data_IF_179721285930
#
_entry.id   IF_179721285930
#
_cell.length_a   1.000
_cell.length_b   1.000
_cell.length_c   1.000
_cell.angle_alpha   90.00
_cell.angle_beta   90.00
_cell.angle_gamma   90.00
#
_symmetry.space_group_name_H-M   'P 1'
#
loop_
_entity.id
_entity.type
_entity.pdbx_description
1 polymer ?
#
# COMPACT_ATOMS: atom_id res chain seq x y z
N UNK A 1 27.88 2.44 12.58
CA UNK A 1 28.86 0.90 11.72
C UNK A 1 27.15 0.44 11.04
N UNK A 2 26.05 -0.42 11.73
CA UNK A 2 25.34 -0.99 10.61
C UNK A 2 24.59 -0.31 10.24
N UNK A 3 23.95 1.21 10.68
CA UNK A 3 22.92 1.76 10.03
C UNK A 3 23.77 2.43 9.01
N UNK A 4 25.16 2.89 8.92
CA UNK A 4 25.92 3.55 7.65
C UNK A 4 26.13 2.57 6.52
N UNK A 5 26.27 1.54 7.19
CA UNK A 5 26.35 0.42 6.45
C UNK A 5 25.01 0.23 5.23
N UNK A 6 23.71 0.20 5.90
CA UNK A 6 22.90 -0.12 5.64
C UNK A 6 21.90 1.29 4.76
N UNK A 7 22.12 2.57 4.74
CA UNK A 7 22.49 3.77 4.44
C UNK A 7 23.11 4.04 2.93
N UNK A 8 24.46 3.44 2.92
CA UNK A 8 25.06 3.67 1.87
C UNK A 8 24.89 2.32 1.18
N UNK A 9 24.24 1.40 1.36
CA UNK A 9 23.52 0.20 0.67
C UNK A 9 22.26 0.78 -0.27
N UNK A 10 21.34 1.78 1.03
CA UNK A 10 20.31 2.03 -0.04
C UNK A 10 20.48 3.37 -0.78
N UNK A 11 21.36 4.51 -0.57
CA UNK A 11 21.68 5.48 -1.69
C UNK A 11 22.48 4.55 -2.86
N UNK A 12 23.18 3.95 -3.06
CA UNK A 12 24.03 3.24 -4.38
C UNK A 12 23.16 2.03 -4.77
N UNK A 13 22.06 2.03 -4.61
CA UNK A 13 20.72 1.42 -5.33
C UNK A 13 20.67 -0.27 -4.88
N UNK A 14 21.86 -0.77 -3.59
CA UNK A 14 21.87 -2.20 -3.53
C UNK A 14 21.25 -2.59 -2.60
N UNK A 15 19.62 -1.70 -1.87
CA UNK A 15 18.73 -1.65 -1.59
C UNK A 15 17.49 -1.03 -2.13
N UNK A 16 16.44 -1.78 -2.48
CA UNK A 16 15.33 -0.83 -3.20
C UNK A 16 14.05 -0.07 -2.23
N UNK A 17 14.28 -0.85 -0.92
CA UNK A 17 13.36 -0.67 0.58
C UNK A 17 14.56 -0.32 1.76
N UNK A 18 14.12 1.03 2.16
CA UNK A 18 14.47 0.93 3.68
C UNK A 18 13.56 0.77 4.69
N UNK A 19 13.96 0.09 5.29
CA UNK A 19 12.88 0.08 6.49
C UNK A 19 13.34 0.34 7.78
N UNK A 20 13.08 1.69 8.44
CA UNK A 20 13.67 2.36 9.59
C UNK A 20 12.33 2.97 10.80
N UNK A 21 12.66 2.76 11.43
CA UNK A 21 12.19 3.56 13.17
C UNK A 21 12.45 5.25 12.69
N UNK A 22 11.49 6.28 13.92
CA UNK A 22 12.02 7.62 13.81
C UNK A 22 12.97 8.13 14.21
N UNK A 23 13.62 6.79 15.81
CA UNK A 23 14.97 7.51 15.82
C UNK A 23 16.56 6.97 14.98
N UNK A 24 16.13 5.79 14.24
CA UNK A 24 16.83 5.25 12.92
C UNK A 24 16.95 6.48 12.09
N UNK A 25 15.99 7.24 11.48
CA UNK A 25 15.22 7.52 10.73
C UNK A 25 15.96 9.06 10.71
N UNK A 26 16.11 9.35 12.18
CA UNK A 26 16.57 10.86 12.21
C UNK A 26 18.29 11.04 11.69
N UNK A 27 17.92 12.11 10.83
CA UNK A 27 19.89 12.55 10.37
C UNK A 27 19.63 11.49 9.15
N UNK A 28 18.71 10.86 8.74
CA UNK A 28 18.59 10.12 7.71
C UNK A 28 19.05 11.26 6.16
N UNK A 29 19.94 11.25 5.74
CA UNK A 29 20.62 12.35 4.35
C UNK A 29 20.16 11.56 2.86
N UNK A 30 18.89 11.11 2.83
CA UNK A 30 18.64 10.28 2.11
C UNK A 30 17.38 11.40 1.43
N UNK A 31 17.38 11.75 0.65
CA UNK A 31 16.30 12.88 -0.12
C UNK A 31 16.26 12.20 -1.62
N UNK A 32 14.56 12.30 -2.13
CA UNK A 32 14.13 12.13 -3.53
C UNK A 32 14.07 10.70 -3.59
N UNK A 33 13.63 10.15 -2.47
CA UNK A 33 13.03 8.80 -2.25
C UNK A 33 11.70 8.37 -3.31
N UNK A 34 11.15 7.79 -4.36
CA UNK A 34 10.02 7.54 -5.29
C UNK A 34 8.98 7.72 -4.31
N UNK A 35 9.09 6.92 -2.91
CA UNK A 35 7.72 6.71 -1.87
C UNK A 35 8.25 6.99 -0.68
N UNK A 36 7.26 7.48 0.52
CA UNK A 36 7.41 7.11 1.55
C UNK A 36 6.03 6.24 2.09
N UNK A 37 6.38 5.10 3.04
CA UNK A 37 5.19 4.42 3.70
C UNK A 37 5.48 4.37 5.27
N UNK A 38 4.35 5.11 5.40
CA UNK A 38 3.76 4.96 7.07
C UNK A 38 3.07 3.94 7.45
N UNK A 39 4.25 2.81 7.71
CA UNK A 39 3.55 1.76 8.46
C UNK A 39 2.66 2.10 10.06
N UNK A 40 3.32 2.75 10.54
CA UNK A 40 2.22 3.81 11.71
C UNK A 40 2.08 5.00 11.73
N UNK A 41 1.06 5.47 12.29
CA UNK A 41 0.88 6.89 11.85
C UNK A 41 1.69 7.41 13.09
N UNK A 42 2.63 8.39 13.12
CA UNK A 42 3.45 8.85 14.03
C UNK A 42 2.50 9.39 15.07
N UNK A 43 2.73 9.80 16.64
CA UNK A 43 2.07 10.48 17.13
C UNK A 43 1.58 11.68 17.16
N UNK A 44 3.25 12.68 17.16
CA UNK A 44 2.93 14.29 16.61
C UNK A 44 3.08 14.19 14.75
N UNK A 45 2.17 15.60 14.17
CA UNK A 45 2.21 15.73 12.97
C UNK A 45 3.17 16.10 12.30
N UNK A 46 4.34 16.95 13.08
CA UNK A 46 5.09 17.13 12.86
C UNK A 46 6.63 15.60 12.13
N UNK A 47 6.69 14.90 13.03
CA UNK A 47 7.12 13.81 13.01
C UNK A 47 6.89 13.18 11.54
N UNK A 48 5.17 12.83 11.04
CA UNK A 48 4.50 12.74 9.97
C UNK A 48 5.31 13.74 8.89
N UNK A 49 5.15 14.87 9.01
CA UNK A 49 5.91 15.55 8.03
C UNK A 49 6.87 16.10 7.38
N UNK A 50 7.76 15.53 8.75
CA UNK A 50 9.56 15.29 8.38
C UNK A 50 9.44 13.66 7.50
N UNK A 51 9.21 13.02 7.55
CA UNK A 51 8.42 11.36 6.87
C UNK A 51 8.58 11.81 5.59
N UNK A 52 7.29 12.44 5.44
CA UNK A 52 6.76 12.71 3.89
C UNK A 52 7.79 13.45 3.13
N UNK A 53 8.50 14.41 3.96
CA UNK A 53 10.34 15.44 3.48
C UNK A 53 11.10 14.55 2.86
N UNK A 54 10.87 12.94 2.74
CA UNK A 54 11.94 12.61 1.88
C UNK A 54 11.64 12.31 0.64
N UNK A 55 10.69 12.60 0.18
CA UNK A 55 10.05 12.25 -1.23
C UNK A 55 9.15 13.53 -2.07
N UNK A 56 9.31 13.95 -2.81
CA UNK A 56 8.55 14.88 -3.60
C UNK A 56 9.07 16.41 -3.52
N UNK A 57 10.90 16.09 -3.33
CA UNK A 57 11.78 17.36 -3.47
C UNK A 57 12.33 17.94 -4.83
N UNK A 58 13.01 19.27 -4.32
CA UNK A 58 13.16 20.06 -6.02
C UNK A 58 11.97 20.08 -6.83
N UNK A 59 11.14 20.43 -6.55
CA UNK A 59 9.82 20.68 -7.56
C UNK A 59 9.46 19.35 -8.38
N UNK A 60 10.07 17.68 -7.88
CA UNK A 60 9.40 16.67 -7.93
C UNK A 60 8.27 16.30 -7.28
N UNK A 61 7.25 15.15 -8.09
CA UNK A 61 6.09 14.65 -7.70
C UNK A 61 6.72 13.72 -6.35
N UNK A 62 6.39 13.35 -5.42
CA UNK A 62 6.09 12.17 -4.25
C UNK A 62 4.89 11.73 -3.98
N UNK A 63 5.42 10.83 -3.66
CA UNK A 63 4.60 10.01 -3.21
C UNK A 63 4.49 9.20 -1.75
N UNK A 64 3.08 9.34 -0.88
CA UNK A 64 3.18 8.86 0.56
C UNK A 64 1.75 7.66 0.86
N UNK A 65 1.91 7.02 1.12
CA UNK A 65 1.61 6.41 1.72
C UNK A 65 1.14 6.09 3.60
N UNK A 66 0.12 5.64 3.89
CA UNK A 66 -0.21 5.89 4.89
C UNK A 66 -0.90 4.89 5.94
N UNK A 67 -0.80 3.28 6.35
CA UNK A 67 -1.51 2.57 7.11
C UNK A 67 -2.57 3.02 7.97
N UNK A 68 -3.47 3.19 7.73
CA UNK A 68 -4.66 3.49 8.89
C UNK A 68 -5.99 2.82 9.38
N UNK A 69 -5.80 2.33 10.54
CA UNK A 69 -7.11 1.36 11.20
C UNK A 69 -8.38 2.07 11.25
N UNK A 70 -9.59 1.96 11.44
CA UNK A 70 -10.52 2.54 11.53
C UNK A 70 -10.73 3.25 12.91
N UNK A 71 -10.01 3.28 14.05
CA UNK A 71 -9.57 3.73 15.55
C UNK A 71 -8.54 5.11 15.09
N UNK A 72 -8.18 5.07 13.95
CA UNK A 72 -6.85 5.98 12.97
C UNK A 72 -7.46 7.10 12.68
N UNK A 73 -8.81 7.12 12.20
CA UNK A 73 -8.68 7.92 11.15
C UNK A 73 -9.09 9.01 11.53
N UNK A 74 -9.17 9.59 13.15
CA UNK A 74 -9.11 10.97 13.94
C UNK A 74 -8.21 11.70 13.21
N UNK A 75 -7.04 10.81 13.39
CA UNK A 75 -5.47 11.34 13.44
C UNK A 75 -5.29 11.66 11.65
N UNK A 76 -5.81 10.74 10.86
CA UNK A 76 -5.51 11.54 9.29
C UNK A 76 -6.49 12.49 8.95
N UNK A 77 -7.58 12.67 9.46
CA UNK A 77 -8.21 14.23 9.53
C UNK A 77 -7.57 14.99 10.00
N UNK A 78 -7.31 14.79 11.20
CA UNK A 78 -6.16 16.20 11.69
C UNK A 78 -4.75 16.47 10.98
N UNK A 79 -4.43 15.12 10.40
CA UNK A 79 -3.19 15.72 9.51
C UNK A 79 -3.53 16.38 8.52
N UNK A 80 -4.66 16.12 7.54
CA UNK A 80 -5.49 17.31 6.42
C UNK A 80 -5.30 18.11 7.23
N UNK A 81 -6.23 18.81 8.58
CA UNK A 81 -5.96 19.38 8.54
C UNK A 81 -5.20 20.62 9.01
N UNK A 82 -4.03 20.23 9.42
CA UNK A 82 -2.45 20.89 9.85
C UNK A 82 -1.97 21.21 8.72
N UNK A 83 -2.03 20.31 7.79
CA UNK A 83 -1.61 20.07 6.49
C UNK A 83 -2.00 20.77 5.83
N UNK A 84 -2.87 21.11 5.81
CA UNK A 84 -3.83 21.69 4.32
C UNK A 84 -3.88 20.50 3.35
N UNK A 85 -3.78 19.71 3.38
CA UNK A 85 -3.92 18.71 2.52
C UNK A 85 -4.97 17.74 2.31
N UNK A 86 -5.20 17.14 1.28
CA UNK A 86 -6.30 15.82 1.44
C UNK A 86 -5.50 14.50 1.20
N UNK A 87 -5.51 13.68 2.20
CA UNK A 87 -5.24 12.47 1.73
C UNK A 87 -6.58 11.15 1.77
N UNK A 88 -6.41 10.75 0.10
CA UNK A 88 -7.40 9.81 -0.30
C UNK A 88 -7.72 8.57 -0.06
N UNK A 89 -8.03 7.95 0.39
CA UNK A 89 -8.34 6.59 0.96
C UNK A 89 -7.92 5.36 -0.40
N UNK A 90 -7.14 5.08 -0.38
CA UNK A 90 -7.28 3.45 -1.53
C UNK A 90 -7.54 2.13 -0.84
N UNK A 91 -7.84 1.31 -1.28
CA UNK A 91 -8.02 0.14 -1.15
C UNK A 91 -6.64 -1.17 -1.58
N UNK A 92 -6.41 -1.57 -0.73
CA UNK A 92 -5.28 -2.69 -1.25
C UNK A 92 -5.24 -3.18 -2.81
N UNK A 93 -4.47 -3.60 -3.22
CA UNK A 93 -5.34 -4.23 -4.51
C UNK A 93 -5.01 -5.94 -4.20
N UNK A 94 -5.76 -6.90 -4.87
CA UNK A 94 -6.59 -8.19 -4.79
C UNK A 94 -5.03 -8.47 -5.53
N UNK A 95 -5.24 -10.25 -5.08
CA UNK A 95 -3.76 -10.97 -5.62
C UNK A 95 -3.73 -10.41 -7.28
N UNK A 96 -5.39 -10.74 -7.72
CA UNK A 96 -5.25 -10.63 -9.34
C UNK A 96 -4.72 -9.48 -10.21
N UNK A 97 -5.02 -8.33 -9.41
CA UNK A 97 -4.63 -7.08 -9.79
C UNK A 97 -3.12 -6.95 -9.77
N UNK A 98 -2.31 -7.65 -8.55
CA UNK A 98 -0.84 -7.43 -8.12
C UNK A 98 -0.32 -8.95 -9.04
N UNK A 99 -0.56 -9.72 -9.28
CA UNK A 99 -0.21 -10.64 -10.40
C UNK A 99 -0.03 -10.08 -11.99
N UNK A 100 -1.60 -9.95 -11.95
CA UNK A 100 -1.62 -8.89 -13.52
C UNK A 100 -0.72 -7.84 -14.06
N UNK A 101 -0.17 -6.67 -12.49
CA UNK A 101 0.71 -5.46 -12.75
C UNK A 101 2.00 -6.33 -12.85
N UNK A 102 2.36 -7.44 -12.22
CA UNK A 102 4.18 -8.16 -12.30
C UNK A 102 4.02 -8.56 -13.78
N UNK A 103 2.56 -9.60 -14.62
CA UNK A 103 2.61 -9.81 -15.76
C UNK A 103 3.25 -8.82 -16.72
N UNK A 104 2.50 -7.95 -16.87
CA UNK A 104 2.22 -6.63 -17.08
C UNK A 104 3.86 -5.90 -17.37
N UNK A 105 4.55 -6.13 -16.56
CA UNK A 105 5.82 -5.34 -16.26
C UNK A 105 6.92 -6.42 -17.18
N UNK A 106 7.07 -7.88 -16.84
CA UNK A 106 7.85 -8.60 -17.51
C UNK A 106 7.52 -8.41 -19.14
N UNK A 107 6.37 -8.89 -19.51
CA UNK A 107 5.98 -8.31 -20.71
C UNK A 107 6.58 -7.14 -21.75
N UNK A 108 6.71 -5.96 -20.86
CA UNK A 108 6.94 -4.88 -21.39
C UNK A 108 8.16 -4.95 -21.46
N UNK A 109 8.71 -5.23 -20.30
CA UNK A 109 10.42 -5.26 -20.37
C UNK A 109 10.87 -6.68 -21.71
N UNK A 110 10.51 -7.79 -21.82
CA UNK A 110 10.62 -8.54 -22.90
C UNK A 110 10.68 -7.81 -24.24
N UNK A 111 9.19 -7.20 -24.45
CA UNK A 111 8.94 -5.92 -25.75
C UNK A 111 10.13 -5.63 -25.86
N UNK A 112 10.81 -4.66 -24.88
CA UNK A 112 12.36 -3.78 -24.54
C UNK A 112 13.25 -4.48 -25.70
N UNK A 113 13.13 -5.59 -25.18
CA UNK A 113 14.28 -6.31 -25.33
C UNK A 113 14.40 -7.23 -26.67
N UNK A 114 13.11 -7.50 -27.33
CA UNK A 114 12.77 -8.17 -28.40
C UNK A 114 13.20 -6.65 -29.41
N UNK A 115 12.65 -5.19 -29.23
CA UNK A 115 13.13 -4.45 -30.34
C UNK A 115 14.30 -3.89 -30.27
N UNK A 116 15.59 -4.28 -29.16
CA UNK A 116 16.52 -3.19 -29.01
C UNK A 116 17.58 -4.35 -29.50
N UNK A 117 17.26 -5.33 -28.79
CA UNK A 117 18.47 -6.69 -28.39
C UNK A 117 18.47 -7.97 -29.43
N UNK A 118 19.60 -8.27 -30.39
CA UNK A 118 19.63 -9.51 -30.98
C UNK A 118 19.19 -10.75 -30.06
N UNK A 119 18.25 -11.55 -30.31
CA UNK A 119 17.26 -12.52 -29.75
C UNK A 119 17.51 -13.94 -30.50
N UNK A 120 18.44 -13.84 -31.73
CA UNK A 120 18.14 -15.03 -32.40
C UNK A 120 18.82 -16.39 -31.51
N UNK A 121 19.53 -16.19 -30.88
CA UNK A 121 20.70 -16.96 -30.46
C UNK A 121 19.35 -17.60 -29.31
N UNK A 122 18.90 -17.17 -28.53
CA UNK A 122 17.29 -17.69 -27.80
C UNK A 122 16.45 -18.34 -28.30
N UNK A 123 15.93 -17.75 -29.70
CA UNK A 123 15.03 -18.36 -30.24
C UNK A 123 15.28 -19.47 -31.18
N UNK A 124 16.31 -19.75 -31.34
CA UNK A 124 17.04 -20.84 -31.57
C UNK A 124 16.92 -22.34 -30.47
N UNK A 125 17.37 -21.53 -29.26
CA UNK A 125 17.35 -22.75 -28.26
C UNK A 125 15.39 -23.17 -27.78
N UNK A 126 14.60 -22.21 -27.92
CA UNK A 126 13.46 -22.38 -27.99
C UNK A 126 12.89 -23.43 -28.88
N UNK A 127 13.38 -22.90 -30.32
CA UNK A 127 12.69 -23.57 -30.93
C UNK A 127 13.25 -25.14 -31.15
N UNK A 128 14.50 -25.34 -30.88
CA UNK A 128 14.73 -26.66 -30.75
C UNK A 128 14.10 -27.17 -29.69
N UNK A 129 14.23 -26.62 -28.53
CA UNK A 129 13.00 -27.09 -27.28
C UNK A 129 12.10 -27.65 -27.40
N UNK A 130 11.04 -26.93 -28.03
CA UNK A 130 9.72 -27.34 -28.73
C UNK A 130 9.57 -28.29 -29.24
N UNK A 131 10.53 -28.87 -30.40
CA UNK A 131 10.49 -30.04 -31.27
C UNK A 131 10.59 -31.32 -30.68
N UNK A 132 12.00 -30.80 -29.33
CA UNK A 132 12.04 -32.16 -28.69
C UNK A 132 11.56 -32.21 -27.58
N UNK A 133 9.57 -31.53 -27.30
CA UNK A 133 9.07 -31.63 -26.02
C UNK A 133 7.90 -31.65 -26.68
N UNK A 134 7.73 -31.15 -28.37
CA UNK A 134 5.97 -31.09 -28.81
C UNK A 134 5.32 -30.29 -28.21
N UNK A 135 5.52 -29.12 -27.38
CA UNK A 135 5.25 -27.93 -27.07
C UNK A 135 4.68 -27.08 -27.88
N UNK A 136 3.73 -25.87 -27.60
CA UNK A 136 3.74 -25.06 -28.43
C UNK A 136 4.29 -23.67 -27.98
N UNK A 137 4.38 -22.80 -28.89
CA UNK A 137 5.11 -21.56 -28.69
C UNK A 137 4.69 -20.63 -27.24
N UNK A 138 3.28 -21.00 -27.01
CA UNK A 138 2.66 -20.18 -26.49
C UNK A 138 2.56 -20.54 -25.04
N UNK A 139 2.34 -21.86 -25.00
CA UNK A 139 2.39 -22.98 -24.02
C UNK A 139 3.68 -22.89 -23.16
N UNK A 140 4.98 -22.59 -23.97
CA UNK A 140 6.36 -22.22 -23.60
C UNK A 140 6.40 -20.97 -23.52
N UNK A 141 5.93 -19.91 -23.48
CA UNK A 141 6.05 -18.39 -23.46
C UNK A 141 4.96 -18.38 -21.95
N UNK A 142 3.86 -18.98 -21.97
CA UNK A 142 3.13 -18.79 -20.89
C UNK A 142 3.48 -19.84 -19.37
N UNK A 143 4.28 -20.83 -19.85
CA UNK A 143 5.49 -21.18 -18.69
C UNK A 143 6.08 -20.25 -18.17
N UNK A 144 7.13 -19.42 -19.20
CA UNK A 144 8.10 -18.87 -18.88
C UNK A 144 7.78 -17.35 -18.21
N UNK A 145 6.84 -16.74 -18.42
CA UNK A 145 5.80 -15.90 -17.75
C UNK A 145 5.53 -16.47 -16.55
N UNK A 146 4.91 -17.68 -16.19
CA UNK A 146 4.69 -17.85 -14.90
C UNK A 146 5.90 -18.05 -13.85
N UNK A 147 6.72 -18.65 -14.41
CA UNK A 147 7.58 -18.74 -13.73
C UNK A 147 8.54 -17.34 -13.11
N UNK A 148 8.51 -16.60 -14.11
CA UNK A 148 8.50 -14.89 -13.41
C UNK A 148 8.24 -14.34 -12.35
N UNK A 149 6.45 -14.50 -12.78
CA UNK A 149 5.85 -13.66 -11.40
C UNK A 149 5.65 -14.54 -10.73
N UNK A 150 5.99 -15.69 -10.61
CA UNK A 150 5.75 -16.69 -9.31
C UNK A 150 3.99 -17.07 -9.36
N UNK A 151 3.94 -17.85 -8.14
CA UNK A 151 2.61 -18.19 -8.07
C UNK A 151 1.59 -17.46 -7.32
N UNK A 152 0.37 -17.28 -7.59
CA UNK A 152 -0.62 -16.56 -7.08
C UNK A 152 0.28 -16.59 -5.65
N UNK A 153 0.53 -15.03 -4.86
CA UNK A 153 1.03 -14.92 -3.77
C UNK A 153 -0.54 -15.57 -2.93
N UNK A 154 -0.08 -16.36 -1.27
CA UNK A 154 -1.08 -17.05 -0.83
C UNK A 154 -2.21 -15.37 -0.74
N UNK A 155 -3.08 -15.70 -0.85
CA UNK A 155 -4.26 -14.52 -0.98
C UNK A 155 -4.18 -14.00 0.58
N UNK A 156 -3.54 -12.37 0.77
CA UNK A 156 -3.47 -11.77 1.45
C UNK A 156 -4.38 -11.78 2.14
N UNK A 157 -5.68 -12.34 2.92
CA UNK A 157 -7.15 -12.23 3.44
C UNK A 157 -7.71 -10.47 3.66
N UNK A 158 -7.48 -10.13 2.49
CA UNK A 158 -8.18 -8.73 1.93
C UNK A 158 -9.74 -8.57 2.27
N UNK A 159 -9.70 -10.33 1.95
CA UNK A 159 -11.49 -9.91 1.76
C UNK A 159 -11.52 -10.09 3.39
N UNK A 160 -11.07 -10.81 4.59
CA UNK A 160 -11.82 -11.15 5.74
C UNK A 160 -11.91 -9.68 6.31
N UNK A 161 -10.56 -8.98 5.80
CA UNK A 161 -10.82 -7.29 6.67
C UNK A 161 -12.18 -6.50 6.02
N UNK A 162 -12.62 -6.96 5.09
CA UNK A 162 -13.79 -6.50 4.25
C UNK A 162 -14.87 -6.70 4.69
N UNK A 163 -14.97 -8.17 4.83
CA UNK A 163 -16.30 -8.81 5.68
C UNK A 163 -16.22 -8.87 6.99
N UNK A 164 -15.48 -8.24 8.27
CA UNK A 164 -15.42 -8.02 9.49
C UNK A 164 -15.21 -6.51 9.27
N UNK A 165 -15.66 -5.74 7.72
CA UNK A 165 -16.05 -4.48 8.42
C UNK A 165 -17.58 -4.63 7.94
N UNK A 166 -18.07 -5.41 7.35
CA UNK A 166 -19.37 -5.29 7.01
C UNK A 166 -20.55 -5.77 8.52
N UNK A 167 -19.51 -6.63 9.10
CA UNK A 167 -20.77 -7.05 10.05
C UNK A 167 -20.72 -5.69 11.72
N UNK A 168 -19.91 -5.12 11.53
CA UNK A 168 -19.90 -3.80 12.35
C UNK A 168 -20.87 -2.89 12.16
N UNK A 169 -20.85 -2.32 10.70
CA UNK A 169 -21.16 -1.74 10.26
C UNK A 169 -23.12 -1.56 10.35
N UNK A 170 -23.93 -2.59 10.77
CA UNK A 170 -24.84 -2.82 10.50
C UNK A 170 -25.41 -3.26 12.06
N UNK A 171 -24.98 -3.13 13.28
CA UNK A 171 -25.46 -3.25 14.59
C UNK A 171 -25.59 -1.83 15.41
N UNK A 172 -25.72 -0.76 14.02
CA UNK A 172 -25.67 1.14 14.92
C UNK A 172 -26.62 1.79 14.61
N UNK A 173 -27.95 0.88 14.40
CA UNK A 173 -29.31 1.34 14.65
C UNK A 173 -29.86 1.59 15.94
N UNK A 174 -29.36 2.20 16.32
CA UNK A 174 -29.96 2.69 17.84
C UNK A 174 -31.24 3.21 17.64
N UNK A 175 -33.02 2.55 17.60
CA UNK A 175 -34.10 2.84 17.71
C UNK A 175 -33.85 4.17 18.27
N UNK A 176 -34.35 5.42 17.88
CA UNK A 176 -34.95 6.32 18.65
C UNK A 176 -36.72 5.78 19.15
N UNK A 177 -36.71 5.52 20.47
CA UNK A 177 -37.72 5.36 21.08
C UNK A 177 -38.29 6.58 21.67
N UNK A 178 -39.29 7.06 20.68
CA UNK A 178 -40.41 7.88 20.83
C UNK A 178 -41.36 7.45 22.05
N UNK A 179 -40.86 8.03 23.88
CA UNK A 179 -41.60 7.66 24.75
C UNK A 179 -42.76 8.42 25.20
N UNK A 180 -43.68 8.90 25.08
CA UNK A 180 -45.05 9.55 25.33
C UNK A 180 -44.49 9.79 26.45
N UNK A 181 -45.35 11.76 26.80
CA UNK A 181 -45.79 12.09 28.00
C UNK A 181 -46.84 11.24 28.86
N UNK A 182 -45.91 11.57 30.21
CA UNK A 182 -47.30 11.43 30.91
C UNK A 182 -46.89 12.13 32.01
N UNK A 183 -47.82 13.46 32.24
CA UNK A 183 -47.79 14.83 33.25
C UNK A 183 -48.43 14.49 34.39
N UNK A 184 -47.99 14.64 35.30
CA UNK A 184 -48.27 14.84 36.75
C UNK A 184 -47.78 16.09 37.30
N UNK A 185 -48.22 17.17 37.52
CA UNK A 185 -49.46 16.81 38.86
C UNK A 185 -48.81 18.23 39.81
N UNK A 186 -49.48 19.07 39.80
CA UNK A 186 -49.27 20.09 40.69
C UNK A 186 -49.47 19.67 42.24
N UNK A 187 -48.43 20.11 43.04
CA UNK A 187 -48.73 19.93 44.84
C UNK A 187 -47.92 21.16 45.32
N UNK A 188 -49.26 21.89 45.76
CA UNK A 188 -49.07 23.03 46.79
C UNK A 188 -48.51 22.78 48.19
N UNK A 189 -47.70 23.37 48.58
CA UNK A 189 -47.88 22.65 50.39
C UNK A 189 -46.41 23.77 50.86
N UNK A 190 -46.92 25.37 51.46
CA UNK A 190 -46.50 26.05 52.30
C UNK A 190 -46.09 25.78 53.93
N UNK A 191 -44.94 26.31 54.42
CA UNK A 191 -44.59 26.33 55.18
C UNK A 191 -43.87 25.43 56.46
N UNK A 192 -42.71 25.99 56.73
CA UNK A 192 -42.38 27.47 57.76
C UNK A 192 -40.82 27.23 57.42
#
# INVERSE_FOLDING_TARGET
>A
AQRDVAMNRFRNGGASILIATDVAARGIDVDDVEAVINYDIPQDIEYYVHRIGRTGRAGRKGRSFTFANSREIYKIREIERVCHTTITEKKLPGAAKVLKAKADKYLNNAWELHEHEDIELMKSFLQRKMEEEGCDALELAAAMLKYQVGDKGEEIAADEYAQRRGRFGEKGRFGRNDGEGRGFGRGDGRRR
#
